data_IF_828026594360
#
_entry.id   IF_828026594360
#
_cell.length_a   1.000
_cell.length_b   1.000
_cell.length_c   1.000
_cell.angle_alpha   90.00
_cell.angle_beta   90.00
_cell.angle_gamma   90.00
#
_symmetry.space_group_name_H-M   'P 1'
#
loop_
_entity.id
_entity.type
_entity.pdbx_description
1 polymer ?
#
# COMPACT_ATOMS: atom_id res chain seq x y z
N UNK A 1 -74.55 -6.52 -12.85
CA UNK A 1 -74.21 -6.04 -14.10
C UNK A 1 -72.57 -6.23 -13.89
N UNK A 2 -72.21 -6.67 -14.92
CA UNK A 2 -70.92 -7.17 -15.03
C UNK A 2 -69.91 -6.15 -15.75
N UNK A 3 -68.38 -6.07 -15.01
CA UNK A 3 -67.73 -5.19 -16.12
C UNK A 3 -66.41 -6.05 -15.85
N UNK A 4 -66.10 -6.63 -16.55
CA UNK A 4 -64.32 -7.19 -16.40
C UNK A 4 -63.23 -6.40 -17.10
N UNK A 5 -62.50 -6.00 -16.29
CA UNK A 5 -60.82 -5.10 -17.02
C UNK A 5 -59.72 -5.68 -17.54
N UNK A 6 -59.86 -6.07 -18.46
CA UNK A 6 -58.39 -6.91 -18.93
C UNK A 6 -57.04 -6.87 -17.96
N UNK A 7 -56.21 -7.36 -18.47
CA UNK A 7 -54.73 -7.78 -17.97
C UNK A 7 -54.16 -8.02 -19.28
N UNK A 8 -52.97 -6.99 -19.02
CA UNK A 8 -52.65 -6.73 -20.13
C UNK A 8 -50.68 -6.95 -19.78
N UNK A 9 -50.51 -8.17 -20.36
CA UNK A 9 -49.10 -9.04 -20.14
C UNK A 9 -48.02 -8.46 -21.28
N UNK A 10 -47.28 -7.31 -20.92
CA UNK A 10 -46.74 -7.22 -21.67
C UNK A 10 -45.20 -8.20 -21.40
N UNK A 11 -44.80 -8.87 -22.53
CA UNK A 11 -43.73 -9.75 -22.31
C UNK A 11 -42.79 -9.27 -23.22
N UNK A 12 -41.19 -8.62 -22.40
CA UNK A 12 -40.78 -8.41 -23.15
C UNK A 12 -39.38 -9.16 -22.88
N UNK A 13 -39.05 -9.53 -24.35
CA UNK A 13 -37.81 -10.42 -24.68
C UNK A 13 -36.85 -9.84 -24.42
N UNK A 14 -35.87 -10.58 -23.36
CA UNK A 14 -34.53 -10.06 -22.77
C UNK A 14 -34.10 -11.29 -23.64
N UNK A 15 -33.40 -10.62 -24.59
CA UNK A 15 -32.13 -11.49 -25.05
C UNK A 15 -30.94 -11.63 -24.10
N UNK A 16 -30.47 -12.70 -24.03
CA UNK A 16 -28.78 -12.86 -23.53
C UNK A 16 -27.74 -12.15 -24.21
N UNK A 17 -27.51 -11.59 -23.34
CA UNK A 17 -25.60 -11.12 -23.37
C UNK A 17 -24.86 -11.87 -23.30
N UNK A 18 -24.62 -12.86 -24.26
CA UNK A 18 -23.52 -14.19 -24.14
C UNK A 18 -21.91 -13.66 -24.33
N UNK A 19 -21.49 -12.41 -24.72
CA UNK A 19 -19.87 -12.11 -25.21
C UNK A 19 -19.56 -11.21 -24.29
N UNK A 20 -20.37 -10.37 -23.48
CA UNK A 20 -19.72 -9.82 -22.53
C UNK A 20 -19.10 -11.02 -21.16
N UNK A 21 -19.83 -12.25 -20.73
CA UNK A 21 -19.08 -12.66 -20.06
C UNK A 21 -17.82 -13.11 -20.17
N UNK A 22 -17.71 -14.30 -21.38
CA UNK A 22 -16.54 -14.45 -22.17
C UNK A 22 -15.51 -13.30 -21.67
N UNK A 23 -15.78 -12.43 -22.44
CA UNK A 23 -14.24 -11.81 -21.96
C UNK A 23 -13.76 -10.70 -20.94
N UNK A 24 -14.88 -11.17 -20.31
CA UNK A 24 -14.61 -10.70 -18.37
C UNK A 24 -13.57 -12.07 -17.87
N UNK A 25 -13.92 -13.02 -18.05
CA UNK A 25 -13.41 -14.27 -17.64
C UNK A 25 -12.27 -14.21 -18.03
N UNK A 26 -12.24 -14.34 -18.90
CA UNK A 26 -10.53 -14.32 -20.27
C UNK A 26 -9.58 -13.44 -19.40
N UNK A 27 -10.61 -11.87 -19.25
CA UNK A 27 -9.02 -11.09 -18.60
C UNK A 27 -8.94 -11.41 -17.02
N UNK A 28 -9.95 -12.03 -16.19
CA UNK A 28 -10.20 -12.56 -14.98
C UNK A 28 -9.06 -13.35 -15.02
N UNK A 29 -8.58 -14.37 -15.41
CA UNK A 29 -7.56 -15.51 -15.40
C UNK A 29 -6.49 -14.85 -15.80
N UNK A 30 -6.15 -13.74 -17.13
CA UNK A 30 -5.17 -13.48 -17.53
C UNK A 30 -4.45 -12.41 -15.96
N UNK A 31 -4.82 -11.49 -15.78
CA UNK A 31 -4.88 -11.11 -14.37
C UNK A 31 -3.88 -11.91 -13.44
N UNK A 32 -4.56 -12.92 -13.10
CA UNK A 32 -4.33 -14.39 -12.25
C UNK A 32 -2.93 -14.49 -12.21
N UNK A 33 -3.01 -14.85 -13.92
CA UNK A 33 -1.39 -15.23 -14.54
C UNK A 33 -0.51 -14.30 -14.16
N UNK A 34 -0.53 -13.00 -14.48
CA UNK A 34 0.50 -11.80 -14.34
C UNK A 34 0.55 -11.43 -12.77
N UNK A 35 -0.75 -12.05 -12.05
CA UNK A 35 -0.16 -11.49 -10.03
C UNK A 35 0.57 -12.96 -9.86
N UNK A 36 0.63 -14.00 -10.28
CA UNK A 36 1.31 -15.33 -10.10
C UNK A 36 2.66 -14.61 -10.77
N UNK A 37 2.96 -14.46 -11.55
CA UNK A 37 4.46 -14.32 -12.22
C UNK A 37 5.02 -13.32 -11.61
N UNK A 38 4.34 -11.92 -11.17
CA UNK A 38 4.72 -11.15 -10.39
C UNK A 38 5.24 -11.34 -8.65
N UNK A 39 4.15 -12.06 -8.49
CA UNK A 39 5.02 -12.69 -6.69
C UNK A 39 5.78 -13.73 -7.09
N UNK A 40 5.93 -14.21 -8.10
CA UNK A 40 6.98 -14.99 -8.29
C UNK A 40 8.67 -14.06 -8.51
N UNK A 41 8.56 -13.66 -9.60
CA UNK A 41 9.64 -12.40 -9.50
C UNK A 41 9.90 -11.97 -8.36
N UNK A 42 8.98 -11.44 -7.41
CA UNK A 42 9.72 -10.77 -6.21
C UNK A 42 10.02 -11.51 -4.94
N UNK A 43 9.80 -12.93 -5.50
CA UNK A 43 9.85 -14.32 -4.52
C UNK A 43 11.19 -14.41 -5.02
N UNK A 44 12.00 -14.86 -6.24
CA UNK A 44 13.08 -15.49 -6.66
C UNK A 44 14.53 -14.35 -6.30
N UNK A 45 14.11 -13.77 -5.52
CA UNK A 45 15.46 -12.90 -4.85
C UNK A 45 16.79 -12.89 -5.28
N UNK A 46 17.04 -11.96 -6.85
CA UNK A 46 17.88 -11.44 -7.44
C UNK A 46 18.00 -10.20 -8.06
N UNK A 47 18.86 -9.98 -8.89
CA UNK A 47 18.41 -8.22 -9.85
C UNK A 47 18.26 -9.69 -11.18
N UNK A 48 16.66 -9.55 -10.93
CA UNK A 48 15.40 -10.19 -11.62
C UNK A 48 15.20 -9.03 -12.71
N UNK A 49 15.09 -9.08 -14.00
CA UNK A 49 14.89 -7.99 -15.08
C UNK A 49 13.54 -7.18 -15.01
N UNK A 50 12.74 -8.44 -14.25
CA UNK A 50 11.44 -8.10 -14.21
C UNK A 50 10.84 -7.34 -12.53
N UNK A 51 12.09 -7.54 -12.13
CA UNK A 51 11.68 -7.18 -10.21
C UNK A 51 10.67 -5.72 -10.18
N UNK A 52 11.52 -4.38 -10.90
CA UNK A 52 10.44 -3.16 -11.01
C UNK A 52 9.29 -3.31 -11.60
N UNK A 53 9.06 -3.96 -12.83
CA UNK A 53 7.92 -3.86 -13.18
C UNK A 53 7.02 -4.96 -12.10
N UNK A 54 7.34 -6.23 -11.37
CA UNK A 54 6.60 -6.82 -10.76
C UNK A 54 6.15 -6.17 -9.34
N UNK A 55 7.69 -5.26 -8.56
CA UNK A 55 6.55 -4.41 -7.96
C UNK A 55 5.80 -3.31 -8.19
N UNK A 56 6.08 -2.81 -9.68
CA UNK A 56 4.79 -2.03 -10.19
C UNK A 56 3.58 -2.53 -10.00
N UNK A 57 3.71 -4.03 -10.84
CA UNK A 57 2.28 -4.62 -10.71
C UNK A 57 1.97 -5.49 -9.59
N UNK A 58 2.41 -5.72 -8.36
CA UNK A 58 1.88 -6.57 -7.31
C UNK A 58 0.60 -5.69 -6.88
N UNK A 59 1.15 -4.18 -6.77
CA UNK A 59 -0.43 -3.48 -6.43
C UNK A 59 -2.02 -3.56 -7.04
N UNK A 60 -2.01 -4.35 -8.33
CA UNK A 60 -2.88 -4.39 -8.76
C UNK A 60 -3.54 -5.96 -8.33
N UNK A 61 -2.95 -6.55 -7.74
CA UNK A 61 -3.11 -8.33 -6.90
C UNK A 61 -3.39 -8.14 -5.64
N UNK A 62 -4.61 -7.83 -5.18
CA UNK A 62 -5.30 -7.72 -3.44
C UNK A 62 -5.00 -8.73 -2.69
N UNK A 63 -5.21 -10.16 -3.31
CA UNK A 63 -5.15 -11.21 -2.96
C UNK A 63 -3.83 -11.60 -2.86
N UNK A 64 -2.70 -11.16 -3.81
CA UNK A 64 -1.08 -11.77 -3.44
C UNK A 64 -0.15 -10.42 -2.89
N UNK A 65 -0.70 -9.40 -2.90
CA UNK A 65 0.51 -8.28 -2.78
C UNK A 65 0.89 -8.39 -1.08
N UNK A 66 -0.26 -8.97 -0.19
CA UNK A 66 0.22 -8.47 1.00
C UNK A 66 1.07 -9.22 1.86
N UNK A 67 1.25 -9.94 1.47
CA UNK A 67 2.43 -11.65 1.46
C UNK A 67 3.58 -11.20 0.82
N UNK A 68 3.34 -10.84 -0.20
CA UNK A 68 4.85 -10.06 -1.02
C UNK A 68 5.29 -9.49 -0.59
N UNK A 69 4.99 -8.21 -0.51
CA UNK A 69 5.46 -7.39 -0.15
C UNK A 69 5.49 -6.87 1.10
N UNK A 70 5.31 -7.64 2.08
CA UNK A 70 5.71 -7.85 3.41
C UNK A 70 7.16 -8.60 3.58
N UNK A 71 7.16 -9.67 2.97
CA UNK A 71 8.41 -10.30 2.41
C UNK A 71 9.30 -9.49 2.13
N UNK A 72 9.01 -8.40 1.04
CA UNK A 72 10.17 -7.82 0.24
C UNK A 72 10.76 -6.30 1.60
N UNK A 73 10.16 -6.33 2.52
CA UNK A 73 10.45 -5.36 3.63
C UNK A 73 11.16 -6.12 4.56
N UNK A 74 10.98 -7.63 4.74
CA UNK A 74 11.54 -8.35 5.81
C UNK A 74 12.68 -9.23 5.05
N UNK A 75 13.14 -9.69 3.62
CA UNK A 75 13.58 -10.84 3.23
C UNK A 75 15.37 -10.29 3.07
N UNK A 76 16.07 -9.28 3.57
CA UNK A 76 16.90 -9.18 3.75
C UNK A 76 18.13 -8.74 2.42
N UNK A 77 17.69 -9.26 1.30
CA UNK A 77 17.95 -9.21 -0.33
C UNK A 77 17.83 -7.79 -0.86
N UNK A 78 17.48 -7.16 0.21
CA UNK A 78 17.03 -5.56 -0.03
C UNK A 78 18.41 -4.99 0.75
N UNK A 79 19.28 -5.42 1.02
CA UNK A 79 20.03 -5.19 2.62
C UNK A 79 20.56 -3.37 2.01
N UNK A 80 20.53 -2.99 0.75
CA UNK A 80 20.07 -1.48 -0.07
C UNK A 80 19.58 -1.78 -1.23
N UNK A 81 18.45 -1.58 -1.32
CA UNK A 81 17.94 -1.23 -2.80
C UNK A 81 17.93 -0.10 -3.62
N UNK A 82 18.10 -0.26 -4.94
CA UNK A 82 17.99 1.07 -5.25
C UNK A 82 17.31 1.77 -4.95
N UNK A 83 17.40 3.37 -5.08
CA UNK A 83 16.48 4.61 -4.66
C UNK A 83 15.35 4.48 -5.87
N UNK A 84 15.19 4.10 -7.08
CA UNK A 84 14.31 3.77 -8.00
C UNK A 84 13.25 2.27 -7.21
N UNK A 85 13.82 1.29 -7.08
CA UNK A 85 13.46 0.14 -6.59
C UNK A 85 12.54 0.22 -4.95
N UNK A 86 13.38 1.19 -3.84
CA UNK A 86 12.67 1.59 -3.07
C UNK A 86 11.37 2.31 -3.21
N UNK A 87 11.21 3.10 -4.25
CA UNK A 87 10.17 4.19 -4.57
C UNK A 87 9.17 3.15 -5.25
N UNK A 88 9.27 2.06 -6.17
CA UNK A 88 8.60 1.37 -6.20
C UNK A 88 7.94 0.43 -4.98
N UNK A 89 8.29 -0.36 -4.34
CA UNK A 89 8.13 -1.06 -3.16
C UNK A 89 7.30 -0.03 -2.10
N UNK A 90 8.19 0.86 -1.81
CA UNK A 90 7.11 2.20 -1.11
C UNK A 90 5.40 2.19 -1.65
N UNK A 91 5.70 2.92 -3.22
CA UNK A 91 4.23 3.36 -3.91
C UNK A 91 3.77 1.81 -3.87
N UNK A 92 3.97 0.44 -3.70
CA UNK A 92 2.99 -0.26 -3.70
C UNK A 92 2.05 -0.55 -2.53
N UNK A 93 3.37 -0.19 -1.71
CA UNK A 93 2.90 -0.85 -0.37
C UNK A 93 2.09 0.14 0.10
N UNK A 94 1.89 1.35 -0.27
CA UNK A 94 1.00 2.11 0.06
C UNK A 94 -0.39 1.91 -0.67
N UNK A 95 -0.24 1.46 -1.99
CA UNK A 95 -1.62 0.81 -2.50
C UNK A 95 -2.04 0.31 -2.29
N UNK A 96 -1.57 -0.91 -1.49
CA UNK A 96 -2.79 -2.09 -1.36
C UNK A 96 -2.58 -1.94 0.67
N UNK A 97 -3.55 -2.19 1.03
CA UNK A 97 -3.92 -1.74 2.79
C UNK A 97 -4.28 -3.36 3.43
N UNK A 98 -3.07 -3.98 3.85
CA UNK A 98 -2.88 -4.89 4.12
C UNK A 98 -1.81 -5.45 5.29
N UNK A 99 -2.53 -6.06 6.51
CA UNK A 99 -2.23 -6.06 8.01
C UNK A 99 -0.58 -6.43 7.83
N UNK A 100 -0.42 -7.15 7.35
CA UNK A 100 1.22 -8.14 7.24
C UNK A 100 2.20 -6.98 6.85
N UNK A 101 1.74 -5.88 5.44
CA UNK A 101 2.54 -5.10 4.78
C UNK A 101 2.71 -4.01 6.12
N UNK A 102 2.12 -3.63 7.20
CA UNK A 102 1.74 -2.73 7.84
C UNK A 102 3.00 -3.40 9.43
N UNK A 103 2.48 -4.34 9.73
CA UNK A 103 3.49 -5.28 10.44
C UNK A 103 5.01 -5.22 9.89
N UNK A 104 5.41 -5.14 8.68
CA UNK A 104 6.59 -5.70 8.22
C UNK A 104 7.81 -3.94 8.23
N UNK A 105 6.54 -3.18 7.64
CA UNK A 105 7.32 -2.13 7.70
C UNK A 105 7.48 -1.41 8.87
N UNK A 106 6.47 -1.53 9.98
CA UNK A 106 6.98 -1.27 11.12
C UNK A 106 7.95 -1.64 11.63
N UNK A 107 8.43 -3.10 11.22
CA UNK A 107 9.54 -3.99 12.56
C UNK A 107 10.64 -3.11 11.44
N UNK A 108 10.68 -2.69 10.23
CA UNK A 108 11.67 -2.46 9.32
C UNK A 108 12.31 -0.89 9.98
N UNK A 109 10.91 -0.11 10.39
CA UNK A 109 11.12 1.38 10.88
C UNK A 109 11.83 1.12 12.74
N UNK A 110 11.74 0.26 12.96
CA UNK A 110 11.88 0.08 14.59
C UNK A 110 13.49 -0.39 14.37
N UNK A 111 14.02 -1.19 13.73
CA UNK A 111 15.12 -1.87 13.37
C UNK A 111 16.36 -0.73 13.34
N UNK A 112 17.15 -0.85 14.60
CA UNK A 112 18.14 -0.12 14.40
C UNK A 112 19.39 -0.71 13.64
N UNK A 113 19.34 -1.73 13.14
CA UNK A 113 20.39 -2.13 12.19
C UNK A 113 19.78 -2.30 10.84
N UNK A 114 18.94 -2.07 10.27
CA UNK A 114 18.23 -1.30 9.17
C UNK A 114 18.83 -0.19 8.67
N UNK A 115 19.14 0.12 7.32
CA UNK A 115 19.82 1.27 6.60
C UNK A 115 18.47 2.18 6.67
N UNK A 116 18.77 3.91 6.79
CA UNK A 116 18.22 4.74 7.14
C UNK A 116 17.21 4.74 6.11
N UNK A 117 18.12 4.57 4.66
CA UNK A 117 16.91 5.03 3.05
C UNK A 117 15.77 4.38 3.64
N UNK A 118 15.87 2.54 3.99
CA UNK A 118 14.59 1.94 3.70
C UNK A 118 14.01 1.87 5.30
N UNK A 119 14.54 2.37 5.96
CA UNK A 119 13.90 2.95 7.66
C UNK A 119 12.74 4.36 6.98
N UNK A 120 13.54 5.18 6.24
CA UNK A 120 12.37 6.44 6.11
C UNK A 120 11.68 5.94 5.28
N UNK A 121 11.79 4.94 4.12
CA UNK A 121 10.82 3.89 3.08
C UNK A 121 9.76 3.62 3.96
N UNK A 122 10.02 2.71 4.56
CA UNK A 122 9.21 2.32 5.56
C UNK A 122 8.43 3.42 7.01
N UNK A 123 8.84 4.36 7.47
CA UNK A 123 7.97 5.56 8.02
C UNK A 123 6.98 6.31 7.06
N UNK A 124 7.48 6.18 5.26
CA UNK A 124 7.01 6.55 4.34
C UNK A 124 5.14 6.04 4.52
N UNK A 125 5.66 4.34 4.37
CA UNK A 125 4.39 3.55 4.35
C UNK A 125 3.44 3.67 5.70
N UNK A 126 3.67 4.00 6.99
CA UNK A 126 3.53 3.92 7.74
C UNK A 126 2.22 5.28 7.97
N UNK A 127 3.15 6.39 7.30
CA UNK A 127 2.03 7.53 7.49
C UNK A 127 1.08 7.03 6.56
N UNK A 128 1.23 7.09 5.80
CA UNK A 128 0.13 6.66 4.62
C UNK A 128 -1.11 5.07 5.34
N UNK A 129 -0.42 4.74 5.90
CA UNK A 129 -1.75 3.62 6.59
C UNK A 129 -2.38 4.71 7.67
N UNK A 130 -1.37 5.45 8.43
CA UNK A 130 -1.66 6.40 9.77
C UNK A 130 -3.38 7.12 8.64
N UNK A 131 -3.07 7.64 7.36
CA UNK A 131 -3.82 8.46 6.86
C UNK A 131 -3.57 8.23 5.40
N UNK A 132 -4.36 7.31 4.51
CA UNK A 132 -4.17 7.64 3.32
C UNK A 132 -4.44 8.72 2.23
N UNK A 133 -5.15 9.61 2.51
CA UNK A 133 -4.81 11.33 2.34
C UNK A 133 -3.27 12.01 2.11
N UNK A 134 -2.47 11.88 3.13
CA UNK A 134 -0.74 12.15 3.18
C UNK A 134 -0.65 11.67 2.53
N UNK A 135 0.32 12.73 1.80
CA UNK A 135 1.55 12.58 0.91
C UNK A 135 2.63 13.18 1.50
N UNK A 136 3.87 12.10 1.56
CA UNK A 136 5.16 12.30 2.52
C UNK A 136 6.04 11.85 1.24
N UNK A 137 7.25 12.40 0.90
CA UNK A 137 8.11 11.78 0.30
C UNK A 137 9.19 11.42 1.04
N UNK A 138 10.21 10.65 0.03
CA UNK A 138 11.48 10.55 1.04
C UNK A 138 12.18 11.39 1.26
N UNK A 139 12.16 12.59 0.23
CA UNK A 139 13.06 13.71 1.23
C UNK A 139 12.68 14.41 1.57
N UNK A 140 11.52 14.49 1.80
CA UNK A 140 10.54 15.02 3.20
C UNK A 140 11.13 14.59 4.27
N UNK A 141 11.41 13.30 3.95
CA UNK A 141 12.09 12.52 5.28
C UNK A 141 13.21 12.31 5.64
N UNK A 142 14.04 12.68 5.12
CA UNK A 142 15.84 12.88 4.44
C UNK A 142 15.78 14.30 5.33
N UNK A 143 15.20 14.76 4.66
CA UNK A 143 15.55 16.54 5.17
C UNK A 143 14.00 17.35 5.88
N UNK A 144 13.74 16.49 6.94
CA UNK A 144 12.51 17.34 7.77
C UNK A 144 12.82 18.89 7.96
N UNK A 145 13.81 19.47 8.23
CA UNK A 145 13.63 20.96 8.31
C UNK A 145 13.53 21.55 7.43
N UNK A 146 13.62 21.36 6.10
CA UNK A 146 12.97 21.72 4.72
C UNK A 146 11.85 21.33 4.54
N UNK A 147 10.98 20.43 4.56
CA UNK A 147 9.90 19.94 4.73
C UNK A 147 9.00 20.88 5.14
N UNK A 148 7.80 21.40 4.24
CA UNK A 148 7.02 21.62 5.16
C UNK A 148 5.79 21.30 5.54
N UNK A 149 5.03 21.41 6.12
CA UNK A 149 3.33 20.43 6.17
C UNK A 149 3.33 19.28 5.65
N UNK A 150 2.65 18.42 6.36
CA UNK A 150 1.90 17.25 5.40
C UNK A 150 1.27 17.57 4.70
N UNK A 151 1.52 17.18 3.27
CA UNK A 151 0.79 17.25 2.06
C UNK A 151 -0.36 16.72 2.19
N UNK A 152 -1.28 16.83 1.53
CA UNK A 152 -3.11 16.07 1.21
C UNK A 152 -3.42 15.85 0.18
N UNK A 153 -3.81 14.78 -0.45
CA UNK A 153 -3.68 14.30 -1.75
C UNK A 153 -5.23 13.71 -1.78
N UNK A 154 -6.12 14.06 -3.04
CA UNK A 154 -7.48 13.94 -3.05
C UNK A 154 -7.26 12.52 -3.95
N UNK A 155 -6.09 12.34 -4.67
CA UNK A 155 -6.45 11.36 -5.62
C UNK A 155 -5.87 9.71 -4.96
N UNK A 156 -5.88 9.75 -3.95
CA UNK A 156 -5.31 8.38 -3.24
C UNK A 156 -6.45 7.34 -3.45
N UNK A 157 -6.54 6.48 -4.09
CA UNK A 157 -7.70 5.16 -4.19
C UNK A 157 -6.62 4.14 -3.67
N UNK A 158 -6.79 4.07 -2.40
CA UNK A 158 -5.80 2.42 -1.75
C UNK A 158 -6.88 1.68 -1.89
N UNK A 159 -6.54 0.09 -2.20
CA UNK A 159 -6.69 -0.85 -2.34
C UNK A 159 -6.96 -1.89 -1.02
N UNK A 160 -7.93 -2.46 -0.68
CA UNK A 160 -8.21 -3.55 0.64
C UNK A 160 -7.03 -4.57 0.31
N UNK A 161 -6.11 -5.18 1.43
CA UNK A 161 -5.86 -6.13 0.97
C UNK A 161 -6.15 -7.62 1.42
N UNK A 162 -5.54 -8.54 1.53
CA UNK A 162 -6.41 -10.08 1.40
C UNK A 162 -6.48 -10.09 3.24
N UNK A 163 -5.39 -9.21 4.29
CA UNK A 163 -5.89 -9.39 5.50
C UNK A 163 -6.09 -7.90 5.98
N UNK A 164 -7.12 -7.18 6.26
CA UNK A 164 -7.72 -6.47 6.78
C UNK A 164 -7.19 -5.77 7.83
N UNK A 165 -6.61 -4.07 7.96
CA UNK A 165 -6.20 -3.57 8.83
C UNK A 165 -6.79 -3.77 10.26
N UNK A 166 -5.72 -3.82 11.30
CA UNK A 166 -6.31 -3.38 12.47
C UNK A 166 -6.84 -2.40 12.56
N UNK A 167 -8.22 -1.90 13.43
CA UNK A 167 -9.01 -0.68 13.36
C UNK A 167 -8.26 0.35 14.30
N UNK A 168 -7.18 -0.05 14.76
CA UNK A 168 -6.17 0.60 16.24
C UNK A 168 -4.78 1.23 14.78
N UNK A 169 -5.03 0.49 13.39
CA UNK A 169 -3.82 0.88 12.76
C UNK A 169 -3.42 2.30 12.89
N UNK A 170 -3.77 3.33 13.04
CA UNK A 170 -3.26 4.77 12.98
C UNK A 170 -2.81 4.85 14.18
N UNK A 171 -3.48 5.00 15.37
CA UNK A 171 -2.92 4.89 16.67
C UNK A 171 -1.60 3.94 17.14
N UNK A 172 -1.13 2.58 16.45
CA UNK A 172 -0.31 2.03 16.39
C UNK A 172 1.12 3.14 15.65
N UNK A 173 0.14 3.44 14.66
CA UNK A 173 1.30 4.06 13.39
C UNK A 173 1.75 5.58 14.15
N UNK A 174 1.24 6.46 14.87
CA UNK A 174 1.18 7.35 15.88
C UNK A 174 2.33 7.05 16.78
N UNK A 175 2.07 5.84 17.69
CA UNK A 175 2.63 5.28 18.83
C UNK A 175 3.97 4.50 18.16
N UNK A 176 4.45 4.25 16.72
CA UNK A 176 5.60 4.49 16.54
C UNK A 176 6.38 5.65 16.05
N UNK A 177 5.87 6.51 15.90
CA UNK A 177 6.28 8.01 15.12
C UNK A 177 7.10 8.77 16.58
N UNK A 178 5.59 8.35 17.74
CA UNK A 178 5.93 8.94 19.00
C UNK A 178 7.31 8.41 20.03
N UNK A 179 7.62 7.25 19.67
CA UNK A 179 8.43 6.33 20.11
C UNK A 179 9.79 6.43 19.50
N UNK A 180 10.07 7.06 18.35
CA UNK A 180 11.18 6.79 17.58
C UNK A 180 11.54 8.65 17.31
N UNK A 181 10.73 9.83 17.25
CA UNK A 181 10.65 11.21 17.82
C UNK A 181 11.16 11.04 19.47
N UNK A 182 11.14 10.14 20.11
CA UNK A 182 11.80 10.24 21.74
C UNK A 182 13.04 9.54 22.01
N UNK A 183 13.33 8.38 21.15
CA UNK A 183 14.06 7.34 21.76
C UNK A 183 15.15 6.83 20.38
N UNK A 184 14.98 7.26 19.13
CA UNK A 184 15.42 6.78 18.57
C UNK A 184 17.25 7.18 18.12
N UNK A 185 18.18 6.26 18.42
CA UNK A 185 19.75 7.30 18.03
C UNK A 185 20.27 7.88 16.79
N UNK A 186 19.92 7.33 15.72
CA UNK A 186 19.95 7.80 14.09
C UNK A 186 19.38 9.28 14.42
N UNK A 187 19.39 10.21 14.14
CA UNK A 187 19.47 11.64 14.14
C UNK A 187 18.43 11.57 12.91
N UNK A 188 18.88 11.12 11.38
CA UNK A 188 18.19 11.26 10.74
C UNK A 188 16.49 10.61 10.86
N UNK A 189 16.82 9.72 11.59
CA UNK A 189 14.92 8.81 11.52
C UNK A 189 14.40 9.51 12.59
N UNK A 190 15.43 10.11 13.98
CA UNK A 190 14.56 10.59 15.23
C UNK A 190 13.91 12.16 14.29
N UNK A 191 14.40 13.06 13.36
CA UNK A 191 14.16 13.92 13.03
C UNK A 191 12.65 13.78 12.22
N UNK A 192 12.74 12.79 11.50
CA UNK A 192 11.64 12.24 10.55
C UNK A 192 10.43 12.07 11.49
N UNK A 193 10.69 11.41 12.15
CA UNK A 193 9.21 10.57 13.23
C UNK A 193 9.16 11.99 14.16
N UNK A 194 10.14 13.11 14.32
CA UNK A 194 9.59 14.07 14.70
C UNK A 194 8.34 14.66 13.82
N UNK A 195 8.62 14.79 12.79
CA UNK A 195 8.34 15.46 11.36
C UNK A 195 6.70 14.70 11.30
N UNK A 196 6.95 13.77 11.08
CA UNK A 196 5.89 12.75 11.07
C UNK A 196 4.73 13.60 12.44
N UNK A 197 5.15 12.94 13.54
CA UNK A 197 4.40 13.42 15.15
C UNK A 197 4.17 14.58 15.04
N UNK A 198 4.65 15.56 14.68
CA UNK A 198 4.20 17.04 14.58
C UNK A 198 2.80 17.40 13.32
N UNK A 199 3.30 16.75 12.37
CA UNK A 199 2.37 16.85 11.30
C UNK A 199 0.70 16.29 11.44
N UNK A 200 1.11 14.88 12.18
CA UNK A 200 -0.41 14.08 12.64
C UNK A 200 -1.11 15.05 14.25
N UNK A 201 -0.17 15.29 14.57
CA UNK A 201 -0.62 16.16 16.10
C UNK A 201 -0.94 17.42 15.95
N UNK A 202 -1.37 18.37 14.67
CA UNK A 202 -1.78 19.43 14.76
C UNK A 202 -3.79 18.75 14.40
N UNK A 203 -4.20 19.10 15.66
CA UNK A 203 -5.97 18.17 15.21
C UNK A 203 -6.45 18.55 13.47
N UNK A 204 -5.91 17.41 13.20
CA UNK A 204 -6.53 16.54 12.05
C UNK A 204 -7.35 15.93 12.56
N UNK A 205 -8.94 16.20 12.31
CA UNK A 205 -9.98 15.37 12.81
C UNK A 205 -10.35 13.98 12.12
#
# INVERSE_FOLDING_TARGET
MRTTALLGCALALVGPSVGAQESATADSARLRERCQFASRALASGHPDPHRQWALNFIRLCPGDAGPVLAAQWEGGNAASPSPAELNDLVFSSQKIRDQRVFDAAAAVARSVSTPSSLRFGALQVLASYADSTVAVSLDDLEHPNTAASLRVSTDVFPTAGAVPLATDVRARALAIFASLAANEPDAGIRAAAQYLSRGFGVGRP
#
